data_IF_403993993943
#
_entry.id   IF_403993993943
#
_cell.length_a   1.000
_cell.length_b   1.000
_cell.length_c   1.000
_cell.angle_alpha   90.00
_cell.angle_beta   90.00
_cell.angle_gamma   90.00
#
_symmetry.space_group_name_H-M   'P 1'
#
loop_
_entity.id
_entity.type
_entity.pdbx_description
1 polymer ?
#
# COMPACT_ATOMS: atom_id res chain seq x y z
N UNK A 1 52.72 -20.69 -17.57
CA UNK A 1 51.24 -20.69 -17.94
C UNK A 1 50.94 -18.81 -17.77
N UNK A 2 51.15 -17.77 -18.99
CA UNK A 2 50.21 -18.18 -20.13
C UNK A 2 48.45 -18.50 -19.83
N UNK A 3 47.49 -17.55 -19.69
CA UNK A 3 47.77 -16.26 -20.66
C UNK A 3 47.02 -14.78 -20.25
N UNK A 4 47.45 -13.88 -20.63
CA UNK A 4 46.75 -12.54 -20.42
C UNK A 4 45.40 -12.74 -21.79
N UNK A 5 44.18 -12.08 -22.07
CA UNK A 5 42.98 -11.27 -22.66
C UNK A 5 42.22 -10.99 -22.27
N UNK A 6 42.41 -9.45 -22.00
CA UNK A 6 40.76 -9.06 -23.03
C UNK A 6 39.77 -9.62 -23.30
N UNK A 7 38.65 -9.16 -22.78
CA UNK A 7 38.16 -8.14 -23.91
C UNK A 7 37.03 -7.45 -23.17
N UNK A 8 37.01 -5.85 -23.63
CA UNK A 8 36.13 -4.98 -23.25
C UNK A 8 34.96 -5.33 -24.13
N UNK A 9 33.77 -4.91 -23.61
CA UNK A 9 32.72 -4.40 -24.78
C UNK A 9 31.64 -5.98 -24.88
N UNK A 10 30.58 -6.28 -24.23
CA UNK A 10 29.45 -6.33 -25.52
C UNK A 10 28.82 -5.37 -24.40
N UNK A 11 28.56 -4.24 -24.79
CA UNK A 11 27.46 -3.02 -24.93
C UNK A 11 26.63 -4.14 -26.48
N UNK A 12 26.00 -4.56 -26.20
CA UNK A 12 24.57 -5.47 -27.05
C UNK A 12 23.51 -5.96 -26.76
N UNK A 13 22.68 -5.34 -26.81
CA UNK A 13 21.29 -5.72 -27.02
C UNK A 13 20.86 -6.77 -25.94
N UNK A 14 20.09 -6.72 -24.92
CA UNK A 14 19.10 -7.10 -24.48
C UNK A 14 17.20 -6.20 -24.97
N UNK A 15 17.91 -5.69 -25.78
CA UNK A 15 16.79 -5.01 -26.69
C UNK A 15 15.95 -6.15 -27.49
N UNK A 16 14.47 -6.38 -26.97
CA UNK A 16 13.71 -6.50 -27.10
C UNK A 16 12.70 -7.58 -26.89
N UNK A 17 11.73 -7.07 -26.10
CA UNK A 17 10.23 -7.71 -26.76
C UNK A 17 10.11 -8.75 -25.32
N UNK A 18 9.82 -8.89 -24.12
CA UNK A 18 8.76 -9.99 -23.85
C UNK A 18 7.85 -8.84 -22.76
N UNK A 19 6.58 -8.58 -22.75
CA UNK A 19 5.77 -8.11 -22.40
C UNK A 19 5.78 -6.22 -22.16
N UNK A 20 5.03 -5.45 -23.25
CA UNK A 20 4.44 -4.87 -22.90
C UNK A 20 2.85 -5.32 -22.29
N UNK A 21 2.70 -5.74 -20.96
CA UNK A 21 2.24 -5.95 -20.11
C UNK A 21 3.08 -5.21 -18.41
N UNK A 22 2.99 -3.83 -18.52
CA UNK A 22 3.11 -3.58 -17.18
C UNK A 22 1.54 -3.45 -16.58
N UNK A 23 1.29 -4.52 -16.10
CA UNK A 23 -0.11 -4.66 -15.52
C UNK A 23 -0.10 -3.07 -14.60
N UNK A 24 -1.29 -2.65 -15.34
CA UNK A 24 -1.86 -1.26 -15.08
C UNK A 24 -1.54 -1.17 -13.52
N UNK A 25 -0.76 -0.91 -12.96
CA UNK A 25 -0.61 -0.95 -11.11
C UNK A 25 -1.89 -0.96 -10.96
N UNK A 26 -2.67 -2.10 -10.43
CA UNK A 26 -4.15 -1.88 -10.11
C UNK A 26 -4.43 -0.29 -9.53
N UNK A 27 -4.58 0.49 -9.97
CA UNK A 27 -5.03 1.66 -9.75
C UNK A 27 -5.32 1.51 -7.79
N UNK A 28 -5.01 2.12 -7.52
CA UNK A 28 -5.35 1.87 -5.68
C UNK A 28 -6.70 2.39 -6.33
N UNK A 29 -8.24 1.59 -5.41
CA UNK A 29 -9.34 2.28 -5.10
C UNK A 29 -9.29 2.09 -4.08
N UNK A 30 -10.36 2.59 -3.36
CA UNK A 30 -10.73 2.94 -2.20
C UNK A 30 -11.44 1.30 -1.44
N UNK A 31 -12.24 0.83 -2.38
CA UNK A 31 -12.22 -0.28 -2.39
C UNK A 31 -11.60 -1.67 -2.34
N UNK A 32 -10.58 -1.71 -2.64
CA UNK A 32 -9.68 -2.23 -3.33
C UNK A 32 -8.45 -2.61 -1.95
N UNK A 33 -8.67 -1.27 -1.12
CA UNK A 33 -7.31 -1.00 0.07
C UNK A 33 -8.43 -1.68 1.57
N UNK A 34 -9.79 -1.29 1.30
CA UNK A 34 -11.12 -1.60 2.36
C UNK A 34 -10.79 -3.36 2.26
N UNK A 35 -11.18 -4.12 1.00
CA UNK A 35 -11.02 -5.23 0.76
C UNK A 35 -9.43 -6.10 1.20
N UNK A 36 -7.79 -5.49 1.02
CA UNK A 36 -6.92 -5.58 1.86
C UNK A 36 -6.94 -5.80 2.83
N UNK A 37 -7.12 -4.38 3.46
CA UNK A 37 -7.59 -4.53 4.80
C UNK A 37 -7.94 -5.58 5.89
N UNK A 38 -9.65 -6.48 4.87
CA UNK A 38 -10.43 -6.83 5.52
C UNK A 38 -10.03 -8.13 5.84
N UNK A 39 -9.41 -8.70 4.26
CA UNK A 39 -8.67 -9.65 4.25
C UNK A 39 -7.26 -9.84 5.18
N UNK A 40 -6.83 -8.90 5.75
CA UNK A 40 -5.10 -8.92 6.69
C UNK A 40 -5.74 -9.12 7.98
N UNK A 41 -7.09 -8.28 8.21
CA UNK A 41 -7.14 -8.24 9.70
C UNK A 41 -8.25 -9.82 10.20
N UNK A 42 -9.01 -10.64 9.23
CA UNK A 42 -8.97 -12.17 9.50
C UNK A 42 -8.02 -13.11 8.61
N UNK A 43 -6.74 -12.83 8.39
CA UNK A 43 -5.68 -13.83 8.46
C UNK A 43 -4.45 -12.67 10.03
N UNK A 44 -4.63 -11.69 10.32
CA UNK A 44 -4.20 -11.67 11.58
C UNK A 44 -5.25 -12.53 12.69
N UNK A 45 -5.87 -13.54 12.75
CA UNK A 45 -6.51 -14.11 13.59
C UNK A 45 -7.83 -13.10 14.17
N UNK A 46 -8.08 -11.92 13.70
CA UNK A 46 -9.65 -11.28 14.24
C UNK A 46 -10.50 -11.94 13.81
N UNK A 47 -11.53 -11.87 14.58
CA UNK A 47 -13.16 -12.00 14.45
C UNK A 47 -13.38 -11.19 13.42
N UNK A 48 -14.54 -12.10 12.57
CA UNK A 48 -15.12 -10.61 11.29
C UNK A 48 -15.69 -9.87 11.60
N UNK A 49 -16.41 -9.98 12.53
CA UNK A 49 -17.13 -8.69 13.24
C UNK A 49 -15.80 -7.86 14.22
N UNK A 50 -14.95 -7.93 14.28
CA UNK A 50 -14.04 -6.98 14.72
C UNK A 50 -13.03 -6.49 13.52
N UNK A 51 -13.04 -7.09 12.52
CA UNK A 51 -12.36 -6.74 11.29
C UNK A 51 -13.26 -5.86 10.36
N UNK A 52 -15.21 -6.12 10.83
CA UNK A 52 -16.09 -5.40 9.98
C UNK A 52 -15.97 -3.71 10.72
N UNK A 53 -15.69 -4.10 12.61
CA UNK A 53 -15.96 -2.93 12.99
C UNK A 53 -14.82 -1.86 12.20
N UNK A 54 -13.73 -2.48 12.27
CA UNK A 54 -12.43 -1.45 12.02
C UNK A 54 -12.36 -1.21 10.37
N UNK A 55 -12.67 -1.83 9.74
CA UNK A 55 -12.72 -1.11 8.68
C UNK A 55 -14.33 0.09 8.31
N UNK A 56 -15.45 -0.30 8.82
CA UNK A 56 -16.47 0.61 8.87
C UNK A 56 -16.04 1.60 9.61
N UNK A 57 -15.26 2.11 10.73
CA UNK A 57 -14.87 2.41 11.55
C UNK A 57 -13.45 3.49 10.67
N UNK A 58 -12.78 2.91 9.92
CA UNK A 58 -12.00 3.32 9.00
C UNK A 58 -12.51 4.37 8.33
N UNK A 59 -13.13 3.76 7.42
CA UNK A 59 -13.94 4.47 6.14
C UNK A 59 -14.46 5.23 6.28
N UNK A 60 -15.70 5.29 7.49
CA UNK A 60 -16.33 6.67 8.03
C UNK A 60 -15.55 7.47 8.91
N UNK A 61 -14.33 7.38 9.21
CA UNK A 61 -13.20 8.32 10.35
C UNK A 61 -12.38 9.48 8.81
N UNK A 62 -11.84 8.55 8.03
CA UNK A 62 -11.33 9.32 7.03
C UNK A 62 -12.27 9.95 5.89
N UNK A 63 -11.76 11.40 5.77
CA UNK A 63 -11.74 12.37 5.64
C UNK A 63 -12.08 12.21 3.69
N UNK A 64 -12.58 12.91 2.13
CA UNK A 64 -11.91 12.29 1.42
C UNK A 64 -10.31 12.78 1.01
N UNK A 65 -10.20 13.73 1.36
CA UNK A 65 -8.42 14.48 1.23
C UNK A 65 -7.79 13.18 1.46
N UNK A 66 -7.69 12.66 3.12
CA UNK A 66 -7.17 11.70 3.17
C UNK A 66 -7.49 10.47 3.12
N UNK A 67 -8.74 10.15 2.58
CA UNK A 67 -8.63 9.02 1.04
C UNK A 67 -7.74 9.55 0.18
N UNK A 68 -7.95 10.76 -0.46
CA UNK A 68 -7.14 11.06 -2.07
C UNK A 68 -5.83 10.72 -1.60
N UNK A 69 -5.22 11.54 -0.32
CA UNK A 69 -3.54 11.14 0.07
C UNK A 69 -3.24 9.71 0.16
N UNK A 70 -4.34 8.91 0.64
CA UNK A 70 -3.84 7.33 0.63
C UNK A 70 -4.00 6.60 -0.56
N UNK A 71 -4.67 7.05 -1.64
CA UNK A 71 -4.77 6.40 -3.05
C UNK A 71 -3.87 7.24 -3.71
N UNK A 72 -2.71 8.68 -3.58
CA UNK A 72 -1.83 8.84 -3.93
C UNK A 72 -0.41 8.27 -4.47
N UNK A 73 -0.75 7.77 -5.31
CA UNK A 73 0.75 7.36 -6.08
C UNK A 73 2.25 7.26 -5.16
N UNK A 74 2.81 6.65 -4.93
CA UNK A 74 4.35 7.14 -3.61
C UNK A 74 5.05 8.03 -4.62
N UNK A 75 5.22 8.10 -6.05
CA UNK A 75 6.06 9.17 -6.47
C UNK A 75 5.51 10.63 -6.93
N UNK A 76 4.31 10.80 -6.25
CA UNK A 76 3.69 11.79 -6.23
C UNK A 76 3.28 12.52 -4.89
N UNK A 77 3.89 12.06 -3.73
CA UNK A 77 3.87 12.41 -2.20
C UNK A 77 4.65 12.87 -2.38
N UNK A 78 4.18 14.54 -1.62
CA UNK A 78 5.56 15.53 -1.37
C UNK A 78 5.49 15.41 0.02
N UNK A 79 6.77 16.06 0.27
CA UNK A 79 7.27 16.34 1.92
C UNK A 79 5.99 17.22 3.11
N UNK A 80 5.16 18.10 2.00
CA UNK A 80 3.92 18.44 2.79
C UNK A 80 2.79 17.40 3.08
N UNK A 81 2.73 16.46 1.91
CA UNK A 81 1.63 15.42 2.14
C UNK A 81 1.93 14.18 3.21
N UNK A 82 3.60 14.31 3.72
CA UNK A 82 4.14 13.12 4.77
C UNK A 82 3.32 13.60 5.62
N UNK A 83 3.12 15.30 6.31
CA UNK A 83 3.04 15.73 7.67
C UNK A 83 1.21 15.54 7.36
N UNK A 84 0.49 15.10 6.98
CA UNK A 84 -0.94 15.12 6.49
C UNK A 84 -0.79 13.50 6.92
N UNK A 85 -0.14 12.46 6.33
CA UNK A 85 -0.59 10.75 6.84
C UNK A 85 -0.42 11.10 8.60
N UNK A 86 0.17 11.67 9.33
CA UNK A 86 0.03 11.85 10.97
C UNK A 86 -1.48 11.79 11.65
N UNK A 87 -2.28 12.39 10.53
CA UNK A 87 -3.51 12.82 10.86
C UNK A 87 -4.10 11.45 10.89
N UNK A 88 -4.09 10.64 9.57
CA UNK A 88 -4.40 9.14 9.26
C UNK A 88 -3.89 8.16 10.01
N UNK A 89 -2.77 8.24 10.75
CA UNK A 89 -2.33 7.36 11.91
C UNK A 89 -3.00 7.60 12.77
N UNK A 90 -3.14 8.86 13.23
CA UNK A 90 -4.12 9.06 14.84
C UNK A 90 -5.49 8.56 14.57
N UNK A 91 -5.88 8.61 13.14
CA UNK A 91 -7.32 7.92 13.23
C UNK A 91 -7.12 6.71 12.95
N UNK A 92 -6.41 5.92 12.17
CA UNK A 92 -5.90 4.51 12.38
C UNK A 92 -6.00 4.21 13.80
N UNK A 93 -5.38 4.44 15.00
CA UNK A 93 -5.24 4.49 16.68
C UNK A 93 -6.58 4.31 16.78
N UNK A 94 -7.43 5.48 17.11
CA UNK A 94 -9.03 5.58 17.20
C UNK A 94 -9.58 4.42 16.33
N UNK A 95 -9.47 4.10 15.55
CA UNK A 95 -9.93 3.03 14.83
C UNK A 95 -9.87 1.55 15.91
N UNK A 96 -8.40 1.40 15.72
CA UNK A 96 -8.29 0.50 16.70
C UNK A 96 -8.96 0.45 18.41
N UNK A 97 -8.46 1.49 18.58
CA UNK A 97 -9.39 1.38 19.93
C UNK A 97 -10.68 1.27 20.39
N UNK A 98 -11.76 1.83 19.06
CA UNK A 98 -12.95 1.53 18.88
C UNK A 98 -13.11 0.24 18.36
N UNK A 99 -12.44 -0.50 17.91
CA UNK A 99 -13.00 -2.09 17.82
C UNK A 99 -12.07 -2.93 18.16
N UNK A 100 -10.77 -2.59 18.69
CA UNK A 100 -9.78 -3.50 19.46
C UNK A 100 -10.26 -3.32 21.20
N UNK A 101 -10.87 -2.50 21.62
CA UNK A 101 -11.44 -2.57 22.83
C UNK A 101 -12.16 -3.90 23.45
N UNK A 102 -12.29 -5.06 22.72
CA UNK A 102 -12.65 -6.80 22.57
C UNK A 102 -10.91 -7.06 23.19
N UNK A 103 -10.50 -6.67 23.97
CA UNK A 103 -9.59 -7.49 24.74
C UNK A 103 -10.11 -8.10 26.24
N UNK A 104 -11.59 -8.65 26.20
CA UNK A 104 -11.68 -8.95 27.27
C UNK A 104 -11.59 -10.87 26.95
#
# INVERSE_FOLDING_TARGET
>A
MKVQLFVMATMLTCGMAWAQNTPSTPKLTKENVLQELKTGCLQSGNTEKSCECSIKSFDDKLAKEEWDLLLTPPQSITQEDITKFKNVETKMLQVVSDCGATKQ
#
